data_IF_581943510842
#
_entry.id   IF_581943510842
#
_cell.length_a   1.000
_cell.length_b   1.000
_cell.length_c   1.000
_cell.angle_alpha   90.00
_cell.angle_beta   90.00
_cell.angle_gamma   90.00
#
_symmetry.space_group_name_H-M   'P 1'
#
loop_
_entity.id
_entity.type
_entity.pdbx_description
1 polymer ?
#
# COMPACT_ATOMS: atom_id res chain seq x y z
N UNK A 1 32.84 21.63 -20.18
CA UNK A 1 31.43 22.26 -19.68
C UNK A 1 31.11 23.76 -21.00
N UNK A 2 32.43 24.67 -20.79
CA UNK A 2 32.37 25.73 -21.83
C UNK A 2 32.21 25.35 -23.44
N UNK A 3 32.94 24.40 -24.10
CA UNK A 3 32.90 24.15 -24.95
C UNK A 3 31.66 23.59 -25.79
N UNK A 4 31.06 22.40 -25.10
CA UNK A 4 29.51 22.31 -25.21
C UNK A 4 28.45 23.62 -25.16
N UNK A 5 28.70 24.26 -24.13
CA UNK A 5 28.14 25.72 -24.12
C UNK A 5 28.06 26.36 -25.33
N UNK A 6 29.27 26.69 -25.18
CA UNK A 6 29.84 27.57 -26.58
C UNK A 6 28.84 27.21 -27.82
N UNK A 7 29.14 26.01 -28.40
CA UNK A 7 28.75 24.66 -29.09
C UNK A 7 26.83 25.43 -29.19
N UNK A 8 26.45 24.87 -27.94
CA UNK A 8 24.84 24.97 -28.18
C UNK A 8 24.47 26.45 -28.39
N UNK A 9 25.13 27.45 -27.52
CA UNK A 9 24.50 29.07 -28.01
C UNK A 9 24.78 29.44 -29.38
N UNK A 10 26.00 29.07 -30.26
CA UNK A 10 26.10 28.93 -31.30
C UNK A 10 25.33 28.57 -32.49
N UNK A 11 24.51 27.23 -32.00
CA UNK A 11 23.58 26.47 -32.85
C UNK A 11 22.42 27.47 -32.11
N UNK A 12 21.81 27.40 -31.47
CA UNK A 12 20.79 27.86 -31.13
C UNK A 12 20.52 29.14 -31.63
N UNK A 13 21.82 30.11 -31.96
CA UNK A 13 21.87 31.34 -32.50
C UNK A 13 21.00 31.39 -34.39
N UNK A 14 21.76 29.97 -35.11
CA UNK A 14 21.51 29.49 -36.14
C UNK A 14 19.91 29.49 -36.37
N UNK A 15 19.28 28.48 -34.73
CA UNK A 15 18.03 27.96 -35.07
C UNK A 15 16.81 29.13 -35.05
N UNK A 16 17.29 29.95 -34.43
CA UNK A 16 16.53 31.62 -34.06
C UNK A 16 16.73 32.51 -34.52
N UNK A 17 17.32 32.00 -35.61
CA UNK A 17 17.80 33.48 -36.86
C UNK A 17 16.53 33.75 -37.30
N UNK A 18 16.02 32.42 -38.13
CA UNK A 18 14.52 32.90 -39.45
C UNK A 18 13.57 32.66 -38.70
N UNK A 19 12.49 32.70 -37.99
CA UNK A 19 10.95 31.86 -37.91
C UNK A 19 11.21 30.65 -38.80
N UNK A 20 10.65 31.17 -40.06
CA UNK A 20 10.83 30.36 -40.94
C UNK A 20 10.81 30.38 -42.25
N UNK A 21 11.51 29.14 -42.74
CA UNK A 21 12.48 29.19 -44.18
C UNK A 21 11.33 28.85 -45.36
N UNK A 22 11.06 29.41 -46.56
CA UNK A 22 10.56 28.64 -47.37
C UNK A 22 11.04 28.24 -48.33
N UNK A 23 11.15 27.09 -49.10
CA UNK A 23 11.84 26.50 -50.00
C UNK A 23 10.57 26.07 -51.02
N UNK A 24 10.65 26.38 -51.70
CA UNK A 24 9.24 26.41 -52.57
C UNK A 24 8.65 27.03 -52.36
N UNK A 25 6.96 26.09 -52.40
CA UNK A 25 5.55 25.50 -51.66
C UNK A 25 6.17 25.69 -50.25
N UNK A 26 6.76 25.18 -50.02
CA UNK A 26 6.59 24.56 -48.06
C UNK A 26 7.84 25.69 -46.98
N UNK A 27 7.04 25.84 -46.22
CA UNK A 27 7.14 26.50 -45.02
C UNK A 27 7.78 25.67 -43.90
N UNK A 28 9.30 25.84 -43.76
CA UNK A 28 9.82 25.03 -42.74
C UNK A 28 10.20 26.15 -41.55
N UNK A 29 9.55 25.52 -40.15
CA UNK A 29 9.62 25.96 -38.63
C UNK A 29 11.40 25.88 -37.91
N UNK A 30 13.01 25.81 -38.20
CA UNK A 30 13.54 25.07 -37.68
C UNK A 30 12.88 25.65 -35.78
N UNK A 31 12.42 25.99 -35.62
CA UNK A 31 12.20 26.02 -34.04
C UNK A 31 11.69 24.90 -33.47
N UNK A 32 10.24 23.87 -34.47
CA UNK A 32 9.48 23.07 -34.28
C UNK A 32 10.56 21.84 -34.31
N UNK A 33 11.45 21.79 -35.18
CA UNK A 33 12.37 20.59 -35.35
C UNK A 33 13.05 20.59 -34.39
N UNK A 34 13.36 22.06 -33.43
CA UNK A 34 14.24 21.59 -32.41
C UNK A 34 13.47 20.89 -30.85
N UNK A 35 12.37 21.82 -31.12
CA UNK A 35 11.45 21.00 -30.13
C UNK A 35 11.20 19.94 -30.24
N UNK A 36 10.70 19.00 -31.16
CA UNK A 36 10.41 18.14 -31.43
C UNK A 36 11.37 16.93 -30.97
N UNK A 37 12.69 17.29 -31.26
CA UNK A 37 13.15 16.29 -30.87
C UNK A 37 13.76 16.90 -29.33
N UNK A 38 13.98 17.78 -28.86
CA UNK A 38 13.58 17.89 -27.28
C UNK A 38 12.64 17.11 -26.53
N UNK A 39 11.46 16.84 -27.21
CA UNK A 39 10.31 16.23 -26.70
C UNK A 39 10.97 14.59 -26.81
N UNK A 40 11.55 14.24 -28.07
CA UNK A 40 11.89 12.53 -27.89
C UNK A 40 12.93 12.42 -27.45
N UNK A 41 13.78 13.33 -27.25
CA UNK A 41 15.01 13.03 -26.49
C UNK A 41 14.90 13.03 -25.19
N UNK A 42 14.23 13.43 -24.60
CA UNK A 42 13.64 14.12 -23.15
C UNK A 42 12.55 12.36 -22.82
N UNK A 43 11.73 12.72 -23.09
CA UNK A 43 11.11 10.99 -23.15
C UNK A 43 12.09 9.79 -23.10
N UNK A 44 12.67 9.89 -23.92
CA UNK A 44 13.36 8.48 -24.50
C UNK A 44 14.74 8.36 -22.88
N UNK A 45 15.00 9.71 -22.46
CA UNK A 45 16.36 9.69 -21.52
C UNK A 45 15.53 9.59 -19.94
N UNK A 46 14.48 9.80 -20.06
CA UNK A 46 13.28 9.74 -18.68
C UNK A 46 13.37 8.56 -18.20
N UNK A 47 12.86 7.52 -19.30
CA UNK A 47 12.82 6.16 -18.96
C UNK A 47 14.47 5.40 -19.01
N UNK A 48 15.12 6.25 -19.65
CA UNK A 48 16.53 5.58 -19.33
C UNK A 48 17.42 5.49 -18.14
N UNK A 49 16.94 6.94 -17.35
CA UNK A 49 17.15 7.53 -16.00
C UNK A 49 16.71 6.22 -15.21
N UNK A 50 15.44 5.28 -15.53
CA UNK A 50 14.83 4.67 -14.63
C UNK A 50 16.31 3.62 -14.46
N UNK A 51 17.20 3.28 -15.57
CA UNK A 51 17.94 2.28 -15.27
C UNK A 51 17.55 0.70 -14.72
N UNK A 52 16.12 0.42 -15.16
CA UNK A 52 15.15 -0.55 -14.90
C UNK A 52 15.77 -1.69 -15.44
N UNK A 53 16.94 -3.39 -15.14
CA UNK A 53 16.96 -4.01 -15.78
C UNK A 53 16.07 -5.59 -15.32
N UNK A 54 15.43 -5.84 -16.12
CA UNK A 54 14.75 -7.09 -16.10
C UNK A 54 15.43 -7.90 -15.81
N UNK A 55 16.81 -8.41 -16.16
CA UNK A 55 17.47 -9.73 -15.41
C UNK A 55 17.98 -9.45 -14.56
N UNK A 56 18.26 -8.83 -13.80
CA UNK A 56 18.68 -8.54 -12.16
C UNK A 56 17.84 -7.67 -11.26
N UNK A 57 16.45 -7.12 -11.92
CA UNK A 57 15.55 -6.65 -11.07
C UNK A 57 15.94 -5.44 -10.15
N UNK A 58 16.87 -4.55 -10.63
CA UNK A 58 17.14 -3.66 -10.59
C UNK A 58 16.86 -2.43 -11.40
N UNK A 59 16.39 -1.51 -10.30
CA UNK A 59 15.80 -0.21 -10.85
C UNK A 59 16.42 1.22 -9.78
N UNK A 60 16.59 2.34 -10.71
CA UNK A 60 16.58 3.38 -9.54
C UNK A 60 16.40 3.80 -8.48
N UNK A 61 16.91 4.65 -7.34
CA UNK A 61 15.69 5.08 -6.02
C UNK A 61 15.08 6.27 -6.83
N UNK A 62 13.83 6.23 -6.02
CA UNK A 62 13.26 7.26 -6.83
C UNK A 62 13.95 8.88 -6.48
N UNK A 63 14.19 8.87 -5.20
CA UNK A 63 14.93 10.30 -5.05
C UNK A 63 15.86 10.47 -5.75
N UNK A 64 17.36 9.62 -6.36
CA UNK A 64 17.92 9.64 -7.41
C UNK A 64 17.52 10.30 -8.61
N UNK A 65 16.58 9.16 -8.85
CA UNK A 65 16.12 9.81 -10.26
C UNK A 65 15.06 11.16 -11.03
N UNK A 66 14.55 11.56 -9.29
CA UNK A 66 14.30 13.05 -8.99
C UNK A 66 15.40 13.86 -9.28
N UNK A 67 16.33 13.80 -8.46
CA UNK A 67 17.39 14.57 -8.43
C UNK A 67 17.88 14.68 -10.20
N UNK A 68 17.86 13.87 -10.69
CA UNK A 68 18.39 13.53 -12.33
C UNK A 68 17.20 14.03 -13.01
N UNK A 69 16.03 14.00 -12.98
CA UNK A 69 15.22 14.79 -14.14
C UNK A 69 14.90 16.20 -13.64
N UNK A 70 15.02 16.49 -12.48
CA UNK A 70 15.17 18.33 -12.20
C UNK A 70 16.19 18.71 -12.66
N UNK A 71 17.42 18.08 -12.81
CA UNK A 71 19.03 18.67 -13.28
C UNK A 71 18.38 19.05 -14.67
N UNK A 72 17.95 17.78 -15.28
CA UNK A 72 17.70 17.60 -16.73
C UNK A 72 16.85 19.05 -17.33
N UNK A 73 15.89 19.08 -16.69
CA UNK A 73 14.71 20.11 -16.82
C UNK A 73 15.23 21.30 -16.39
N UNK A 74 16.03 21.42 -15.38
CA UNK A 74 16.82 22.96 -15.07
C UNK A 74 17.83 23.12 -16.49
N UNK A 75 18.62 22.47 -17.08
CA UNK A 75 19.24 22.39 -18.62
C UNK A 75 18.24 23.09 -19.42
N UNK A 76 16.87 22.08 -19.64
CA UNK A 76 16.24 22.61 -20.57
C UNK A 76 15.66 23.47 -20.31
N UNK A 77 15.42 23.97 -19.52
CA UNK A 77 14.55 25.88 -19.08
C UNK A 77 15.97 26.59 -19.37
N UNK A 78 17.47 26.28 -19.44
CA UNK A 78 18.22 27.23 -20.05
C UNK A 78 18.12 27.69 -21.78
N UNK A 79 17.58 26.82 -22.48
CA UNK A 79 17.08 26.45 -23.93
C UNK A 79 16.50 27.49 -24.16
N UNK A 80 15.30 28.31 -23.65
CA UNK A 80 14.45 29.60 -23.81
C UNK A 80 15.36 30.75 -23.51
N UNK A 81 16.54 30.59 -23.40
CA UNK A 81 17.29 32.04 -23.25
C UNK A 81 17.77 32.10 -25.13
N UNK A 82 17.85 31.20 -25.18
CA UNK A 82 18.57 31.19 -27.07
C UNK A 82 17.49 30.99 -28.24
N UNK A 83 16.58 30.25 -28.05
CA UNK A 83 15.64 30.29 -28.65
C UNK A 83 14.37 30.42 -28.13
N UNK A 84 13.19 31.16 -28.85
CA UNK A 84 11.62 31.38 -28.34
C UNK A 84 11.26 29.72 -29.10
N UNK A 85 10.72 29.24 -27.88
CA UNK A 85 10.20 27.80 -27.73
C UNK A 85 10.01 27.79 -26.74
N UNK A 86 8.82 27.23 -26.06
CA UNK A 86 7.95 27.00 -25.21
C UNK A 86 8.11 25.64 -24.35
N UNK A 87 9.14 25.33 -23.65
CA UNK A 87 9.57 24.62 -22.95
C UNK A 87 8.76 23.68 -22.08
N UNK A 88 7.76 24.70 -21.35
CA UNK A 88 7.02 24.42 -20.97
C UNK A 88 5.73 23.52 -21.25
N UNK A 89 5.74 23.23 -22.41
CA UNK A 89 4.70 22.54 -23.18
C UNK A 89 5.52 21.19 -23.21
N UNK A 90 6.88 21.00 -23.24
CA UNK A 90 8.05 19.81 -23.64
C UNK A 90 7.78 19.35 -22.54
N UNK A 91 7.45 19.89 -21.65
CA UNK A 91 8.10 19.24 -20.01
C UNK A 91 6.52 18.62 -19.59
N UNK A 92 5.05 19.48 -19.96
CA UNK A 92 3.80 18.65 -19.91
C UNK A 92 3.91 17.92 -20.96
N UNK A 93 3.78 17.34 -22.07
CA UNK A 93 3.58 16.29 -22.75
C UNK A 93 4.62 15.69 -22.55
N UNK A 94 6.25 15.35 -21.89
CA UNK A 94 7.12 14.18 -21.74
C UNK A 94 6.45 14.18 -20.82
N UNK A 95 5.93 14.50 -19.62
CA UNK A 95 6.45 14.24 -17.62
C UNK A 95 4.74 13.72 -17.93
N UNK A 96 3.77 14.18 -18.31
CA UNK A 96 2.21 13.74 -18.49
C UNK A 96 2.35 12.18 -18.81
N UNK A 97 2.84 11.84 -19.91
CA UNK A 97 2.77 10.58 -20.58
C UNK A 97 3.20 10.07 -19.46
N UNK A 98 4.49 10.09 -18.45
CA UNK A 98 5.53 9.14 -17.65
C UNK A 98 4.78 8.85 -16.57
N UNK A 99 3.39 9.21 -16.66
CA UNK A 99 2.44 8.71 -15.41
C UNK A 99 1.40 8.21 -15.97
N UNK A 100 1.34 7.76 -17.46
CA UNK A 100 0.31 6.55 -17.37
C UNK A 100 0.83 4.78 -17.69
N UNK A 101 0.40 4.08 -17.92
CA UNK A 101 1.03 2.89 -17.92
C UNK A 101 1.80 2.44 -19.64
N UNK A 102 1.41 3.34 -20.06
CA UNK A 102 2.00 3.36 -21.81
C UNK A 102 2.40 4.86 -21.94
N UNK A 103 3.17 5.37 -22.86
CA UNK A 103 3.47 6.52 -23.63
C UNK A 103 2.97 6.72 -24.82
N UNK A 104 2.88 7.59 -25.90
CA UNK A 104 1.70 8.15 -26.55
C UNK A 104 2.86 6.46 -28.14
N UNK A 105 4.00 5.97 -27.85
CA UNK A 105 4.57 5.20 -29.13
C UNK A 105 4.27 3.62 -28.43
N UNK A 106 3.14 3.60 -27.03
CA UNK A 106 3.01 2.09 -26.72
C UNK A 106 4.12 1.65 -25.94
N UNK A 107 5.51 2.40 -25.49
CA UNK A 107 6.45 2.37 -24.71
C UNK A 107 5.94 2.01 -23.42
N UNK A 108 6.58 1.18 -22.36
CA UNK A 108 6.48 1.40 -20.64
C UNK A 108 7.33 2.80 -20.38
N UNK A 109 6.41 3.10 -19.00
CA UNK A 109 6.71 4.84 -18.76
C UNK A 109 7.36 4.33 -17.27
N UNK A 110 7.95 5.60 -16.31
CA UNK A 110 8.45 5.66 -15.37
C UNK A 110 7.61 5.09 -14.42
N UNK A 111 5.85 5.17 -14.09
CA UNK A 111 4.97 5.01 -13.73
C UNK A 111 4.85 2.95 -13.67
N UNK A 112 4.49 2.82 -14.85
CA UNK A 112 4.79 1.35 -14.95
C UNK A 112 5.97 0.72 -14.80
N UNK A 113 7.42 1.00 -14.99
CA UNK A 113 8.41 -0.04 -14.40
C UNK A 113 8.35 -0.05 -12.79
N UNK A 114 7.87 1.18 -12.13
CA UNK A 114 8.29 1.29 -10.75
C UNK A 114 7.03 0.60 -10.08
N UNK A 115 5.83 0.53 -11.11
CA UNK A 115 4.73 -0.41 -10.30
C UNK A 115 4.66 -1.96 -10.34
N UNK A 116 5.64 -2.01 -11.76
CA UNK A 116 5.95 -3.50 -11.61
C UNK A 116 7.06 -3.94 -10.45
N UNK A 117 8.07 -3.12 -10.31
CA UNK A 117 9.03 -3.23 -9.24
C UNK A 117 8.55 -3.58 -8.04
N UNK A 118 7.75 -2.94 -7.42
CA UNK A 118 6.82 -2.55 -5.87
C UNK A 118 6.45 -3.80 -5.73
N UNK A 119 5.65 -4.53 -6.95
CA UNK A 119 4.58 -5.29 -6.94
C UNK A 119 5.40 -6.55 -7.12
N UNK A 120 6.47 -6.86 -8.00
CA UNK A 120 6.60 -8.05 -8.40
C UNK A 120 7.91 -8.46 -7.66
N UNK A 121 8.97 -7.19 -6.87
CA UNK A 121 10.05 -7.11 -6.51
C UNK A 121 10.01 -7.30 -4.82
N UNK A 122 9.61 -6.09 -4.07
CA UNK A 122 9.69 -5.64 -3.21
C UNK A 122 8.74 -6.00 -2.63
N UNK A 123 7.53 -6.66 -2.92
CA UNK A 123 6.21 -6.71 -1.81
C UNK A 123 6.18 -8.86 -2.04
N UNK A 124 6.53 -8.72 -3.00
CA UNK A 124 6.66 -10.36 -3.37
C UNK A 124 8.16 -10.78 -2.39
N UNK A 125 9.34 -10.42 -2.28
CA UNK A 125 10.24 -10.45 -1.16
C UNK A 125 9.60 -10.43 0.66
N UNK A 126 8.80 -9.25 0.60
CA UNK A 126 8.52 -9.34 1.69
C UNK A 126 7.02 -10.21 2.48
N UNK A 127 6.69 -10.82 1.44
CA UNK A 127 5.78 -12.38 1.56
C UNK A 127 6.59 -13.21 1.50
N UNK A 128 7.67 -12.50 0.71
CA UNK A 128 8.79 -14.70 0.91
C UNK A 128 9.42 -14.40 2.91
N UNK A 129 9.46 -13.23 3.28
CA UNK A 129 9.60 -13.69 5.13
C UNK A 129 10.89 -12.67 5.37
N UNK A 130 12.02 -11.72 4.27
CA UNK A 130 12.80 -11.45 5.00
C UNK A 130 12.94 -9.83 4.52
N UNK A 131 11.57 -9.57 4.41
CA UNK A 131 11.42 -7.77 4.66
C UNK A 131 10.25 -7.70 5.51
N UNK A 132 10.16 -6.59 6.77
CA UNK A 132 8.78 -6.81 7.56
C UNK A 132 8.65 -4.71 7.59
N UNK A 133 7.33 -4.73 7.64
CA UNK A 133 7.34 -3.07 7.60
C UNK A 133 7.09 -2.65 9.24
N UNK A 134 8.19 -1.32 9.18
CA UNK A 134 8.24 -0.86 10.64
C UNK A 134 7.06 0.44 10.81
N UNK A 135 6.38 0.31 11.51
CA UNK A 135 5.38 1.38 11.71
C UNK A 135 6.29 2.55 12.73
N UNK A 136 7.18 2.52 13.16
CA UNK A 136 8.29 3.35 13.94
C UNK A 136 9.10 3.98 12.80
N UNK A 137 9.80 3.52 11.59
CA UNK A 137 10.38 4.31 10.62
C UNK A 137 9.53 4.51 9.48
N UNK A 138 8.60 4.07 9.38
CA UNK A 138 7.47 4.04 8.27
C UNK A 138 7.80 3.75 6.63
N UNK A 139 8.86 2.75 7.27
CA UNK A 139 9.09 2.15 6.00
C UNK A 139 9.48 0.06 6.11
N UNK A 140 10.00 -0.01 5.21
CA UNK A 140 10.13 -1.60 4.89
C UNK A 140 11.17 -1.62 5.33
N UNK A 141 11.69 -2.54 6.15
CA UNK A 141 13.23 -2.99 6.77
C UNK A 141 13.96 -4.74 6.46
N UNK A 142 14.71 -4.70 6.13
CA UNK A 142 14.98 -5.84 6.28
C UNK A 142 15.26 -6.35 8.05
N UNK A 143 14.90 -7.72 7.98
CA UNK A 143 14.55 -8.61 9.43
C UNK A 143 16.36 -8.93 10.27
N UNK A 144 17.23 -9.22 9.06
CA UNK A 144 18.72 -9.47 9.23
C UNK A 144 19.94 -9.02 8.09
N UNK A 145 20.72 -8.63 8.32
CA UNK A 145 21.68 -8.00 7.75
C UNK A 145 21.91 -9.39 6.78
N UNK A 146 22.13 -10.36 7.11
CA UNK A 146 22.92 -11.85 6.06
C UNK A 146 21.89 -12.28 5.37
N UNK A 147 20.70 -11.46 5.24
CA UNK A 147 19.48 -11.76 4.33
C UNK A 147 20.25 -12.05 2.65
N UNK A 148 19.73 -12.48 1.98
CA UNK A 148 19.86 -12.77 0.35
C UNK A 148 19.01 -11.20 0.36
N UNK A 149 18.86 -10.52 0.31
CA UNK A 149 18.02 -9.26 -0.18
C UNK A 149 19.35 -8.23 -1.16
N UNK A 150 18.32 -8.25 -2.60
CA UNK A 150 19.86 -7.92 -3.54
C UNK A 150 19.97 -6.80 -3.01
N UNK A 151 18.95 -5.40 -2.26
CA UNK A 151 19.00 -4.16 -2.36
C UNK A 151 18.36 -4.15 -0.79
N UNK A 152 18.65 -2.52 -0.32
CA UNK A 152 17.95 -2.23 0.64
C UNK A 152 16.47 -1.78 0.88
N UNK A 153 15.72 -2.28 1.72
CA UNK A 153 13.98 -1.81 1.39
C UNK A 153 13.72 -0.57 1.48
N UNK A 154 14.62 -0.23 2.44
CA UNK A 154 14.05 1.47 3.06
C UNK A 154 14.72 1.96 2.52
N UNK A 155 15.93 1.84 1.54
CA UNK A 155 16.05 2.91 0.44
C UNK A 155 15.11 3.10 -0.93
N UNK A 156 14.01 2.89 -0.71
CA UNK A 156 12.63 2.62 -1.89
C UNK A 156 11.75 2.39 -0.76
N UNK A 157 11.38 2.80 0.41
CA UNK A 157 9.95 2.49 0.98
C UNK A 157 10.05 3.47 1.89
N UNK A 158 10.76 4.52 2.43
CA UNK A 158 10.93 5.21 3.46
C UNK A 158 9.78 6.62 2.79
N UNK A 159 9.44 7.53 3.65
CA UNK A 159 8.41 8.50 2.95
C UNK A 159 9.45 9.16 2.33
N UNK A 160 10.20 9.42 1.75
CA UNK A 160 11.20 10.33 1.24
C UNK A 160 11.30 9.90 -0.24
N UNK A 161 11.42 8.70 -0.09
CA UNK A 161 11.35 8.10 -1.63
C UNK A 161 10.05 7.67 -2.08
N UNK A 162 9.08 7.71 -1.48
CA UNK A 162 7.78 7.81 -1.58
C UNK A 162 7.35 8.55 -1.56
N UNK A 163 7.74 10.05 -1.48
CA UNK A 163 7.41 11.00 -2.32
C UNK A 163 7.66 11.71 -2.92
N UNK A 164 9.14 11.45 -3.54
CA UNK A 164 9.93 11.16 -4.72
C UNK A 164 9.41 10.25 -5.84
N UNK A 165 8.52 9.29 -5.48
CA UNK A 165 7.74 8.45 -6.40
C UNK A 165 6.81 9.13 -6.76
N UNK A 166 6.19 10.07 -5.74
CA UNK A 166 4.95 10.52 -5.59
C UNK A 166 5.15 11.69 -6.78
N UNK A 167 6.15 12.53 -6.85
CA UNK A 167 6.52 13.51 -7.07
C UNK A 167 6.56 13.24 -9.32
N UNK A 168 7.12 12.02 -9.38
CA UNK A 168 7.47 11.66 -10.47
C UNK A 168 6.48 11.55 -10.85
N UNK A 169 5.61 10.24 -10.76
CA UNK A 169 4.67 9.89 -11.34
C UNK A 169 2.80 10.64 -10.97
N UNK A 170 3.02 11.14 -9.93
CA UNK A 170 1.46 12.23 -9.55
C UNK A 170 0.52 11.01 -9.72
N UNK A 171 -0.92 12.07 -9.21
CA UNK A 171 -1.67 11.03 -9.05
C UNK A 171 -2.42 10.07 -9.86
N UNK A 172 -2.13 10.21 -11.35
CA UNK A 172 -2.63 9.28 -12.32
C UNK A 172 -1.38 7.94 -11.89
N UNK A 173 0.03 7.97 -11.89
CA UNK A 173 0.87 6.81 -11.60
C UNK A 173 0.73 6.36 -10.38
N UNK A 174 0.24 6.89 -8.99
CA UNK A 174 -0.19 6.81 -7.78
C UNK A 174 -1.23 5.94 -7.56
N UNK A 175 -2.09 6.22 -8.77
CA UNK A 175 -4.02 5.49 -8.91
C UNK A 175 -3.91 4.10 -9.57
N UNK A 176 -2.94 4.10 -10.85
CA UNK A 176 -2.49 2.58 -11.46
C UNK A 176 -1.84 1.69 -10.31
N UNK A 177 -0.87 2.02 -9.87
CA UNK A 177 -0.28 1.63 -8.74
C UNK A 177 -0.95 0.72 -7.63
N UNK A 178 -2.02 2.01 -7.17
CA UNK A 178 -3.42 1.57 -5.98
C UNK A 178 -4.23 0.11 -6.64
N UNK A 179 -4.73 0.59 -7.96
CA UNK A 179 -5.38 -0.35 -8.95
C UNK A 179 -5.28 -1.51 -8.73
N UNK A 180 -3.65 -1.74 -8.72
CA UNK A 180 -2.41 -3.11 -8.71
C UNK A 180 -2.77 -4.06 -7.63
N UNK A 181 -2.57 -3.08 -6.07
CA UNK A 181 -2.52 -3.43 -5.61
C UNK A 181 -3.43 -4.07 -4.77
N UNK A 182 -4.97 -3.39 -5.01
CA UNK A 182 -6.18 -3.74 -4.78
C UNK A 182 -6.25 -5.07 -5.85
N UNK A 183 -6.06 -5.38 -6.69
CA UNK A 183 -5.97 -6.45 -7.57
C UNK A 183 -5.44 -7.73 -7.04
N UNK A 184 -4.59 -7.32 -6.29
CA UNK A 184 -3.45 -8.35 -5.79
C UNK A 184 -4.46 -9.18 -4.39
N UNK A 185 -4.64 -7.92 -3.86
CA UNK A 185 -5.75 -8.27 -2.16
C UNK A 185 -7.24 -9.08 -2.78
N UNK A 186 -7.29 -8.36 -4.00
CA UNK A 186 -8.93 -9.35 -4.19
C UNK A 186 -8.83 -10.85 -4.77
N UNK A 187 -7.44 -11.19 -5.59
CA UNK A 187 -6.74 -12.35 -5.40
C UNK A 187 -6.45 -13.04 -4.13
N UNK A 188 -5.92 -12.41 -3.26
CA UNK A 188 -6.05 -13.09 -1.71
C UNK A 188 -7.04 -13.40 -1.61
N UNK A 189 -8.49 -12.56 -1.42
CA UNK A 189 -9.46 -12.66 -0.73
C UNK A 189 -10.29 -13.69 -1.39
N UNK A 190 -10.34 -13.68 -2.21
CA UNK A 190 -10.72 -14.86 -3.12
C UNK A 190 -9.89 -16.62 -2.92
N UNK A 191 -9.31 -16.79 -2.70
CA UNK A 191 -8.49 -17.74 -1.89
C UNK A 191 -9.31 -18.18 -0.60
N UNK A 192 -9.21 -16.86 0.35
CA UNK A 192 -9.64 -17.00 1.24
C UNK A 192 -11.17 -17.31 1.88
N UNK A 193 -12.24 -16.73 0.06
CA UNK A 193 -13.31 -17.11 0.50
C UNK A 193 -13.65 -18.94 0.22
N UNK A 194 -12.50 -19.02 -1.14
CA UNK A 194 -12.25 -20.60 -1.08
C UNK A 194 -12.29 -21.30 0.76
N UNK A 195 -11.32 -21.07 1.27
CA UNK A 195 -11.01 -21.88 2.11
C UNK A 195 -12.11 -21.59 3.63
N UNK A 196 -13.11 -20.76 3.24
CA UNK A 196 -13.96 -20.27 4.19
C UNK A 196 -15.01 -21.70 3.74
N UNK A 197 -15.35 -21.76 2.15
CA UNK A 197 -16.34 -22.68 1.88
C UNK A 197 -15.67 -24.18 2.28
N UNK A 198 -14.85 -24.36 2.10
CA UNK A 198 -14.34 -25.66 2.58
C UNK A 198 -14.60 -26.13 3.92
N UNK A 199 -14.45 -25.05 4.77
CA UNK A 199 -14.60 -25.33 6.24
C UNK A 199 -16.27 -24.65 6.90
N UNK A 200 -16.99 -24.53 5.99
CA UNK A 200 -18.04 -23.84 6.16
C UNK A 200 -19.01 -24.24 6.97
N UNK A 201 -19.11 -25.74 7.67
CA UNK A 201 -19.96 -26.07 8.82
C UNK A 201 -19.53 -25.70 9.97
N UNK A 202 -17.74 -26.11 10.12
CA UNK A 202 -17.41 -26.03 11.33
C UNK A 202 -17.44 -24.46 11.74
N UNK A 203 -17.37 -23.51 10.71
CA UNK A 203 -17.67 -22.45 10.93
C UNK A 203 -18.88 -21.50 11.56
N UNK A 204 -19.48 -22.09 11.03
CA UNK A 204 -21.08 -22.41 11.21
C UNK A 204 -21.40 -22.30 12.53
N UNK A 205 -20.86 -23.40 13.17
CA UNK A 205 -20.79 -24.38 14.39
C UNK A 205 -19.85 -23.20 15.91
N UNK A 206 -18.94 -22.96 14.66
CA UNK A 206 -18.02 -21.76 16.18
C UNK A 206 -18.64 -20.23 16.21
N UNK A 207 -19.66 -20.03 15.27
CA UNK A 207 -20.29 -19.11 15.41
C UNK A 207 -21.25 -18.45 16.66
N UNK A 208 -21.97 -19.74 15.92
CA UNK A 208 -23.51 -19.99 16.96
C UNK A 208 -22.96 -20.78 18.05
N UNK A 209 -21.74 -21.28 18.74
CA UNK A 209 -21.61 -21.79 19.88
C UNK A 209 -20.20 -21.35 20.66
N UNK A 210 -19.98 -19.89 20.40
CA UNK A 210 -18.90 -19.28 20.74
C UNK A 210 -18.93 -19.09 22.57
N UNK A 211 -20.11 -19.03 23.04
CA UNK A 211 -20.45 -19.12 24.81
C UNK A 211 -20.03 -20.99 25.02
N UNK A 212 -19.72 -21.61 24.29
CA UNK A 212 -19.33 -22.71 24.63
C UNK A 212 -17.58 -23.71 24.70
N UNK A 213 -16.95 -23.47 25.89
CA UNK A 213 -15.19 -23.21 25.60
C UNK A 213 -14.70 -24.75 24.95
N UNK A 214 -15.33 -25.57 25.47
CA UNK A 214 -15.21 -27.30 24.98
C UNK A 214 -15.56 -27.57 23.09
N UNK A 215 -16.95 -27.01 23.35
CA UNK A 215 -17.39 -27.09 21.52
C UNK A 215 -16.28 -26.37 21.03
N UNK A 216 -16.04 -25.06 20.83
CA UNK A 216 -15.14 -24.34 20.54
C UNK A 216 -13.61 -24.76 19.94
N UNK A 217 -13.01 -25.91 21.53
CA UNK A 217 -11.77 -26.22 21.14
C UNK A 217 -11.84 -27.36 20.23
N UNK A 218 -12.94 -28.17 20.69
CA UNK A 218 -13.19 -29.17 19.79
C UNK A 218 -13.19 -29.15 17.66
N UNK A 219 -14.47 -27.98 17.94
CA UNK A 219 -14.11 -27.83 16.73
C UNK A 219 -13.28 -26.74 16.01
N UNK A 220 -12.38 -26.21 16.79
CA UNK A 220 -11.12 -25.30 16.28
C UNK A 220 -10.12 -26.69 15.87
N UNK A 221 -10.40 -27.80 16.09
CA UNK A 221 -9.04 -28.79 15.63
C UNK A 221 -9.43 -29.59 14.33
N UNK A 222 -10.97 -29.23 13.74
CA UNK A 222 -11.73 -29.60 12.76
C UNK A 222 -10.91 -28.62 11.37
N UNK A 223 -10.99 -27.98 11.87
CA UNK A 223 -10.25 -26.29 11.05
C UNK A 223 -8.77 -26.84 10.09
N UNK A 224 -9.50 -26.87 8.67
CA UNK A 224 -7.81 -26.98 8.15
C UNK A 224 -7.89 -25.87 7.08
N UNK A 225 -6.22 -25.90 7.10
CA UNK A 225 -5.69 -24.62 6.69
C UNK A 225 -5.31 -23.64 7.40
N UNK A 226 -5.03 -23.19 8.18
CA UNK A 226 -5.47 -22.31 9.45
C UNK A 226 -4.17 -21.08 9.01
N UNK A 227 -3.01 -21.57 8.92
CA UNK A 227 -1.63 -21.08 8.59
C UNK A 227 -2.14 -20.53 7.05
N UNK A 228 -2.76 -20.85 6.29
CA UNK A 228 -2.92 -20.52 4.77
C UNK A 228 -3.62 -18.90 5.30
N UNK A 229 -4.95 -19.52 6.42
CA UNK A 229 -6.05 -18.37 6.39
C UNK A 229 -4.74 -16.93 7.02
N UNK A 230 -4.26 -16.85 8.13
CA UNK A 230 -3.55 -16.35 8.58
C UNK A 230 -1.89 -15.50 7.73
N UNK A 231 -1.26 -16.12 7.03
CA UNK A 231 -0.63 -16.01 5.69
C UNK A 231 -1.41 -15.09 4.83
N UNK A 232 -2.66 -15.24 4.08
CA UNK A 232 -3.09 -14.50 3.36
C UNK A 232 -3.67 -13.55 4.18
N UNK A 233 -3.96 -13.05 4.79
CA UNK A 233 -4.38 -12.05 5.71
C UNK A 233 -3.54 -11.17 6.11
N UNK A 234 -2.29 -11.53 6.55
CA UNK A 234 -0.84 -11.11 6.54
C UNK A 234 -0.74 -10.45 5.41
N UNK A 235 -0.72 -11.27 4.37
CA UNK A 235 -0.11 -10.62 2.77
C UNK A 235 -0.83 -9.16 2.61
N UNK A 236 -2.21 -9.83 2.75
CA UNK A 236 -3.40 -8.63 1.99
C UNK A 236 -2.92 -7.27 3.28
N UNK A 237 -2.65 -7.49 4.59
CA UNK A 237 -2.09 -6.60 5.27
C UNK A 237 -1.46 -5.20 4.83
N UNK A 238 0.21 -6.28 4.71
CA UNK A 238 1.27 -5.92 3.93
C UNK A 238 1.15 -5.04 3.00
N UNK A 239 0.57 -5.30 2.13
CA UNK A 239 -0.34 -4.76 0.59
C UNK A 239 -1.02 -3.17 1.19
N UNK A 240 -1.33 -3.16 2.29
CA UNK A 240 -2.56 -2.07 2.40
C UNK A 240 -1.41 -1.17 2.87
N UNK A 241 -0.53 -1.51 3.86
CA UNK A 241 0.55 -0.85 4.88
C UNK A 241 1.00 -0.21 3.79
N UNK A 242 1.77 -0.89 2.57
CA UNK A 242 2.74 -0.23 1.61
C UNK A 242 1.68 1.14 0.75
N UNK A 243 0.80 0.81 0.49
CA UNK A 243 -0.26 1.70 -0.03
C UNK A 243 -0.48 2.77 1.01
N UNK A 244 -0.82 2.57 2.09
CA UNK A 244 -0.99 3.59 3.22
C UNK A 244 0.26 4.91 3.03
N UNK A 245 1.19 4.22 3.07
CA UNK A 245 2.64 5.09 2.86
C UNK A 245 3.04 5.66 1.93
N UNK A 246 2.50 5.36 0.35
CA UNK A 246 2.13 6.01 -0.98
C UNK A 246 1.04 6.91 -1.03
N UNK A 247 0.25 6.51 -0.12
CA UNK A 247 -0.70 7.55 -0.03
C UNK A 247 -0.32 8.91 0.63
N UNK A 248 0.46 8.68 1.45
CA UNK A 248 0.66 9.60 3.14
C UNK A 248 1.54 10.31 1.98
N UNK A 249 2.44 9.70 1.13
CA UNK A 249 3.49 10.42 0.27
C UNK A 249 2.63 11.18 -0.29
N UNK A 250 1.86 10.90 -1.06
CA UNK A 250 0.94 11.55 -2.07
C UNK A 250 0.34 12.56 -2.01
N UNK A 251 -0.34 12.17 -0.25
CA UNK A 251 -0.67 13.37 0.34
C UNK A 251 0.43 15.14 0.06
N UNK A 252 1.06 14.44 1.23
CA UNK A 252 2.35 15.51 1.17
C UNK A 252 2.90 16.13 -0.21
N UNK A 253 3.00 15.36 -0.66
CA UNK A 253 3.32 16.13 -2.49
C UNK A 253 1.98 16.89 -3.03
N UNK A 254 0.96 16.48 -2.93
CA UNK A 254 0.02 17.46 -3.08
C UNK A 254 -0.47 18.71 -2.09
N UNK A 255 -0.09 18.70 -1.04
CA UNK A 255 -0.11 19.80 -0.35
C UNK A 255 0.45 20.69 -0.50
N UNK A 256 1.73 20.56 -1.17
CA UNK A 256 2.61 20.77 -1.59
C UNK A 256 2.53 22.36 -2.55
N UNK A 257 2.05 20.92 -3.58
CA UNK A 257 1.68 21.37 -4.95
C UNK A 257 0.68 21.95 -5.84
N UNK A 258 -0.60 21.70 -4.87
CA UNK A 258 -2.02 21.81 -4.95
C UNK A 258 -2.87 22.25 -3.70
N UNK A 259 -2.23 22.86 -2.76
CA UNK A 259 -3.08 22.84 -1.30
C UNK A 259 -4.40 23.43 -1.79
N UNK A 260 -4.73 24.49 -2.46
CA UNK A 260 -6.48 24.67 -2.14
C UNK A 260 -7.36 23.74 -2.75
N UNK A 261 -6.81 22.69 -4.00
CA UNK A 261 -8.08 21.97 -4.43
C UNK A 261 -7.86 20.70 -3.13
N UNK A 262 -6.43 20.50 -3.01
CA UNK A 262 -6.56 19.31 -1.81
C UNK A 262 -6.97 19.61 -0.25
N UNK A 263 -7.42 20.85 -0.25
CA UNK A 263 -8.52 21.61 1.05
C UNK A 263 -9.46 21.34 0.83
N UNK A 264 -10.16 21.71 -0.61
CA UNK A 264 -11.36 21.69 -1.16
C UNK A 264 -11.65 20.37 -0.77
N UNK A 265 -10.92 19.20 -1.50
CA UNK A 265 -11.56 17.67 -1.46
C UNK A 265 -11.41 17.23 0.44
N UNK A 266 -10.39 18.00 1.09
CA UNK A 266 -10.75 17.16 2.63
C UNK A 266 -11.95 18.04 2.98
N UNK A 267 -12.47 19.02 2.74
CA UNK A 267 -14.13 19.78 3.05
C UNK A 267 -14.44 19.12 2.97
N UNK A 268 -14.79 18.69 1.18
CA UNK A 268 -15.58 18.60 0.97
C UNK A 268 -15.87 16.54 1.37
N UNK A 269 -15.07 15.92 1.49
CA UNK A 269 -15.04 14.45 2.44
C UNK A 269 -15.65 14.28 3.80
N UNK A 270 -15.55 15.44 4.37
CA UNK A 270 -15.85 15.80 5.93
C UNK A 270 -16.98 15.98 6.38
N UNK A 271 -17.45 16.75 4.84
CA UNK A 271 -18.79 17.60 5.49
C UNK A 271 -20.26 16.91 4.42
N UNK A 272 -19.90 15.63 3.70
CA UNK A 272 -20.93 15.44 3.03
C UNK A 272 -22.58 14.84 2.84
N UNK A 273 -23.14 15.51 2.05
CA UNK A 273 -24.61 15.03 2.48
C UNK A 273 -24.65 13.38 2.06
N UNK A 274 -25.49 12.40 2.73
CA UNK A 274 -25.62 11.14 2.40
C UNK A 274 -25.68 11.02 0.67
N UNK A 275 -25.64 9.25 0.85
CA UNK A 275 -26.32 8.56 -0.41
C UNK A 275 -25.00 8.43 -1.62
N UNK A 276 -25.16 9.20 -2.73
CA UNK A 276 -24.35 8.37 -3.60
C UNK A 276 -23.78 9.55 -3.77
N UNK A 277 -23.62 10.71 -3.29
CA UNK A 277 -22.26 11.42 -2.93
C UNK A 277 -21.47 10.93 -2.49
N UNK A 278 -21.66 10.07 -0.82
CA UNK A 278 -20.48 9.45 -0.93
C UNK A 278 -19.63 8.79 -1.02
N UNK A 279 -19.77 8.00 -2.49
CA UNK A 279 -19.34 7.49 -3.56
C UNK A 279 -17.89 7.93 -4.34
N UNK A 280 -18.67 9.37 -4.89
CA UNK A 280 -17.82 9.96 -5.37
C UNK A 280 -16.98 10.46 -4.84
N UNK A 281 -17.13 11.48 -3.86
CA UNK A 281 -16.38 11.51 -3.00
C UNK A 281 -15.25 11.06 -2.39
N UNK A 282 -15.65 9.50 -1.89
CA UNK A 282 -14.56 8.72 -1.39
C UNK A 282 -13.70 8.38 -2.76
N UNK A 283 -14.11 8.02 -3.68
CA UNK A 283 -13.15 8.08 -4.75
C UNK A 283 -12.11 9.18 -5.58
N UNK A 284 -13.03 10.72 -4.66
CA UNK A 284 -12.01 11.58 -5.35
C UNK A 284 -11.11 11.89 -3.53
N UNK A 285 -11.49 11.96 -2.92
CA UNK A 285 -10.65 11.82 -1.98
C UNK A 285 -9.63 10.80 -1.64
N UNK A 286 -9.62 9.59 -1.97
CA UNK A 286 -9.04 8.39 -2.57
C UNK A 286 -7.22 8.78 -4.08
N UNK A 287 -8.08 9.46 -4.37
CA UNK A 287 -7.64 9.64 -5.80
C UNK A 287 -6.30 10.81 -5.54
N UNK A 288 -6.96 11.50 -4.32
CA UNK A 288 -5.93 12.75 -3.56
C UNK A 288 -4.85 12.07 -2.60
N UNK A 289 -5.00 10.67 -2.04
CA UNK A 289 -4.22 10.10 -1.01
C UNK A 289 -5.11 10.10 0.14
N UNK A 290 -6.38 10.48 0.21
CA UNK A 290 -6.86 10.93 1.30
C UNK A 290 -7.36 9.30 2.07
N UNK A 291 -7.03 8.87 3.39
CA UNK A 291 -7.66 7.65 3.60
C UNK A 291 -9.20 7.90 3.57
N UNK A 292 -9.75 7.04 3.30
CA UNK A 292 -11.38 6.56 3.44
C UNK A 292 -12.01 5.57 4.65
N UNK A 293 -13.15 5.82 5.33
CA UNK A 293 -13.53 4.86 6.14
C UNK A 293 -13.72 3.45 5.53
N UNK A 294 -14.35 3.42 4.38
CA UNK A 294 -14.16 2.39 3.41
C UNK A 294 -13.47 2.51 1.73
N UNK A 295 -12.46 1.63 1.45
CA UNK A 295 -11.56 1.63 0.59
C UNK A 295 -12.76 1.84 -0.91
N UNK A 296 -12.77 3.16 -1.57
CA UNK A 296 -13.89 2.58 -2.92
C UNK A 296 -13.44 1.95 -4.15
N UNK A 297 -11.95 1.71 -4.07
CA UNK A 297 -10.75 1.02 -4.93
C UNK A 297 -11.32 -0.26 -4.64
N UNK A 298 -11.06 -1.00 -3.42
CA UNK A 298 -10.81 -2.02 -3.11
C UNK A 298 -12.19 -2.49 -2.98
N UNK A 299 -13.37 -2.00 -2.46
CA UNK A 299 -14.38 -2.34 -2.75
C UNK A 299 -15.24 -2.65 -4.28
N UNK A 300 -14.67 -1.92 -4.99
CA UNK A 300 -14.83 -1.86 -6.78
C UNK A 300 -14.43 -3.32 -7.58
N UNK A 301 -13.40 -3.50 -6.83
CA UNK A 301 -12.09 -4.59 -7.40
C UNK A 301 -12.55 -5.63 -6.78
N UNK A 302 -13.37 -5.88 -5.76
CA UNK A 302 -14.07 -6.96 -4.26
C UNK A 302 -15.03 -7.24 -5.28
N UNK A 303 -16.01 -6.13 -5.85
CA UNK A 303 -17.20 -6.57 -6.71
C UNK A 303 -16.93 -6.93 -7.88
N UNK A 304 -15.71 -6.45 -8.83
CA UNK A 304 -15.57 -6.80 -10.12
C UNK A 304 -15.48 -8.10 -10.39
N UNK A 305 -15.03 -9.23 -9.20
CA UNK A 305 -14.46 -10.44 -9.50
C UNK A 305 -15.65 -11.75 -8.99
N UNK A 306 -16.72 -10.72 -8.95
CA UNK A 306 -18.15 -11.80 -9.12
C UNK A 306 -19.88 -10.67 -9.12
N UNK A 307 -19.72 -10.63 -9.73
CA UNK A 307 -20.93 -9.35 -10.64
C UNK A 307 -22.18 -9.64 -9.83
N UNK A 308 -22.63 -10.87 -9.69
CA UNK A 308 -23.91 -11.29 -9.11
C UNK A 308 -23.94 -11.74 -7.26
N UNK A 309 -25.23 -11.13 -7.29
CA UNK A 309 -25.23 -10.83 -5.42
C UNK A 309 -25.94 -12.02 -5.33
N UNK A 310 -24.68 -13.13 -4.44
CA UNK A 310 -25.30 -14.16 -4.06
C UNK A 310 -25.91 -13.97 -2.26
N UNK A 311 -26.58 -14.07 -2.02
CA UNK A 311 -27.17 -14.36 -0.45
C UNK A 311 -26.19 -15.06 -0.06
N UNK A 312 -25.67 -15.77 -0.49
CA UNK A 312 -24.44 -16.73 0.63
C UNK A 312 -22.71 -15.54 0.52
N UNK A 313 -22.99 -15.07 0.06
CA UNK A 313 -21.52 -14.21 -0.18
C UNK A 313 -21.16 -13.04 1.67
N UNK A 314 -22.99 -12.52 2.24
CA UNK A 314 -22.69 -12.37 3.42
C UNK A 314 -22.12 -13.20 4.18
N UNK A 315 -23.21 -14.20 4.24
CA UNK A 315 -22.75 -15.44 5.15
C UNK A 315 -21.20 -15.67 5.22
N UNK A 316 -20.49 -15.85 3.59
CA UNK A 316 -19.29 -16.31 3.85
C UNK A 316 -18.00 -15.30 4.33
N UNK A 317 -18.41 -13.43 4.06
CA UNK A 317 -18.14 -12.95 4.66
C UNK A 317 -17.99 -12.76 6.11
N UNK A 318 -19.05 -13.43 6.71
CA UNK A 318 -18.99 -13.44 8.46
C UNK A 318 -18.50 -14.28 9.14
N UNK A 319 -18.17 -15.93 8.02
CA UNK A 319 -18.12 -17.27 8.32
C UNK A 319 -15.76 -16.68 8.34
N UNK A 320 -15.66 -15.66 6.99
CA UNK A 320 -14.17 -15.53 7.27
C UNK A 320 -13.53 -14.68 8.08
N UNK A 321 -14.76 -13.99 8.68
CA UNK A 321 -14.53 -12.91 9.88
C UNK A 321 -14.19 -13.88 11.17
N UNK A 322 -15.11 -15.10 11.75
CA UNK A 322 -15.38 -15.33 12.44
C UNK A 322 -13.65 -16.74 12.10
N UNK A 323 -13.04 -16.68 11.12
CA UNK A 323 -12.23 -17.37 10.82
C UNK A 323 -10.89 -17.11 11.45
N UNK A 324 -10.53 -15.40 10.64
CA UNK A 324 -9.52 -15.11 11.19
C UNK A 324 -9.49 -15.18 12.56
N UNK A 325 -10.76 -14.59 13.50
CA UNK A 325 -10.89 -14.09 14.70
C UNK A 325 -10.21 -15.51 15.61
N UNK A 326 -10.81 -16.79 14.96
CA UNK A 326 -10.56 -17.92 15.94
C UNK A 326 -9.26 -18.29 15.70
N UNK A 327 -8.76 -17.76 14.70
CA UNK A 327 -6.67 -18.29 14.37
C UNK A 327 -5.97 -17.46 14.90
N UNK A 328 -6.10 -16.26 15.03
CA UNK A 328 -5.27 -15.32 15.80
C UNK A 328 -4.70 -16.13 17.20
N UNK A 329 -4.98 -16.97 17.84
CA UNK A 329 -4.42 -17.51 19.36
C UNK A 329 -3.18 -18.18 18.23
N UNK A 330 -3.45 -19.18 17.40
CA UNK A 330 -2.23 -20.01 16.64
C UNK A 330 -0.78 -19.27 16.35
N UNK A 331 -0.82 -17.93 16.06
CA UNK A 331 0.21 -17.21 15.66
C UNK A 331 1.08 -16.85 16.88
N UNK A 332 0.63 -17.58 18.35
CA UNK A 332 1.34 -17.32 19.22
C UNK A 332 2.09 -18.07 19.22
N UNK A 333 2.33 -19.89 18.48
CA UNK A 333 3.09 -20.44 18.60
C UNK A 333 4.55 -20.48 17.83
N UNK A 334 4.35 -19.28 16.75
CA UNK A 334 5.57 -19.10 15.89
C UNK A 334 6.54 -18.14 16.13
N UNK A 335 8.24 -18.41 16.45
CA UNK A 335 9.10 -17.98 16.72
C UNK A 335 8.72 -16.68 16.44
N UNK A 336 8.76 -16.63 14.72
CA UNK A 336 8.48 -15.15 13.75
C UNK A 336 7.64 -14.46 14.75
N UNK A 337 6.60 -14.65 15.62
CA UNK A 337 5.44 -13.66 16.21
C UNK A 337 6.26 -12.65 17.03
N UNK A 338 7.19 -12.73 17.47
CA UNK A 338 7.61 -12.01 18.61
C UNK A 338 7.86 -10.62 18.01
N UNK A 339 7.32 -9.85 18.86
CA UNK A 339 7.31 -8.18 18.80
C UNK A 339 8.21 -7.28 19.00
N UNK A 340 8.82 -6.67 18.15
CA UNK A 340 9.95 -5.92 18.61
C UNK A 340 9.92 -4.20 18.49
N UNK A 341 9.80 -4.02 19.72
CA UNK A 341 9.81 -2.30 20.01
C UNK A 341 10.36 -1.33 19.24
N UNK A 342 11.96 -1.74 18.42
CA UNK A 342 12.88 -1.23 17.43
C UNK A 342 11.74 -0.79 16.34
N UNK A 343 11.03 -1.98 15.75
CA UNK A 343 10.45 -1.44 14.36
C UNK A 343 8.88 -1.01 14.29
N UNK A 344 8.03 -1.19 15.89
CA UNK A 344 6.78 -1.19 16.54
C UNK A 344 5.90 -2.00 15.80
N UNK A 345 6.50 -3.31 15.73
CA UNK A 345 5.78 -4.67 14.70
C UNK A 345 6.24 -6.05 15.20
N UNK A 346 5.79 -7.03 14.40
CA UNK A 346 5.64 -8.44 14.49
C UNK A 346 7.27 -8.97 13.38
N UNK A 347 8.38 -9.42 13.91
CA UNK A 347 9.03 -9.78 13.23
C UNK A 347 8.64 -10.91 12.03
N UNK A 348 6.99 -11.27 11.81
CA UNK A 348 6.63 -11.74 10.55
C UNK A 348 5.37 -10.92 9.76
N UNK A 349 5.44 -9.44 10.24
CA UNK A 349 4.30 -8.45 9.81
C UNK A 349 2.79 -9.08 10.12
N UNK A 350 2.70 -9.77 11.01
CA UNK A 350 1.14 -9.77 11.82
C UNK A 350 0.47 -9.11 12.26
N UNK A 351 1.07 -8.07 12.84
CA UNK A 351 0.94 -6.31 12.77
C UNK A 351 -0.10 -6.00 11.82
N UNK A 352 0.33 -6.01 10.49
CA UNK A 352 -0.20 -5.65 9.20
C UNK A 352 -2.07 -6.34 9.22
N UNK A 353 -1.72 -7.32 9.61
CA UNK A 353 -3.19 -7.65 9.78
C UNK A 353 -4.38 -7.02 10.17
N UNK A 354 -4.19 -6.42 10.91
CA UNK A 354 -4.75 -5.00 11.92
C UNK A 354 -5.37 -4.06 10.63
N UNK A 355 -4.65 -3.65 9.26
CA UNK A 355 -4.68 -3.29 8.43
C UNK A 355 -5.92 -4.17 7.48
N UNK A 356 -5.24 -5.28 7.16
CA UNK A 356 -6.18 -5.91 6.77
C UNK A 356 -7.76 -6.20 6.98
N UNK A 357 -7.63 -6.80 8.20
CA UNK A 357 -9.15 -7.15 8.65
C UNK A 357 -9.96 -6.03 8.72
N UNK A 358 -9.74 -4.63 9.09
CA UNK A 358 -9.98 -2.96 9.43
C UNK A 358 -10.81 -3.33 7.54
N UNK A 359 -9.84 -2.87 6.79
CA UNK A 359 -10.28 -2.64 5.30
C UNK A 359 -11.18 -3.97 4.59
N UNK A 360 -10.60 -5.50 4.87
CA UNK A 360 -11.64 -6.18 3.92
C UNK A 360 -12.76 -6.36 4.47
N UNK A 361 -12.92 -6.18 5.74
CA UNK A 361 -14.81 -6.26 6.46
C UNK A 361 -15.45 -5.29 6.34
N UNK A 362 -14.25 -4.51 6.10
CA UNK A 362 -14.85 -2.57 5.93
C UNK A 362 -15.49 -2.90 4.27
N UNK A 363 -14.62 -3.22 3.39
CA UNK A 363 -15.33 -3.81 2.10
C UNK A 363 -16.22 -4.74 1.77
N UNK A 364 -15.92 -5.40 2.44
CA UNK A 364 -16.93 -6.99 2.44
C UNK A 364 -18.04 -6.52 2.68
N UNK A 365 -18.51 -5.57 4.30
CA UNK A 365 -19.71 -5.80 4.24
C UNK A 365 -20.73 -4.43 3.40
N UNK A 366 -19.86 -3.61 3.27
CA UNK A 366 -20.27 -2.47 2.15
C UNK A 366 -20.96 -3.10 0.91
N UNK A 367 -20.13 -4.42 0.50
CA UNK A 367 -20.45 -4.38 -0.72
C UNK A 367 -21.84 -5.42 -0.29
N UNK A 368 -22.28 -6.43 0.50
CA UNK A 368 -23.08 -6.65 1.27
C UNK A 368 -24.46 -5.94 1.10
N UNK A 369 -24.22 -4.84 1.23
CA UNK A 369 -26.02 -3.69 1.72
C UNK A 369 -26.59 -4.22 2.90
N UNK A 370 -26.31 -4.78 3.77
CA UNK A 370 -26.65 -4.64 4.98
C UNK A 370 -26.64 -3.74 6.00
N UNK A 371 -25.97 -3.21 6.03
CA UNK A 371 -25.72 -2.16 6.83
C UNK A 371 -25.23 -2.47 8.72
N UNK A 372 -24.71 -4.01 8.56
CA UNK A 372 -24.26 -4.23 9.63
C UNK A 372 -22.66 -4.55 10.09
N UNK A 373 -22.21 -3.45 9.24
CA UNK A 373 -20.35 -3.23 9.54
C UNK A 373 -19.96 -3.44 10.98
N UNK A 374 -20.37 -2.38 11.80
CA UNK A 374 -20.17 -2.11 13.15
C UNK A 374 -20.84 -3.67 14.26
N UNK A 375 -21.55 -3.78 13.80
CA UNK A 375 -21.79 -5.30 14.78
C UNK A 375 -21.21 -6.12 14.48
N UNK A 376 -20.92 -6.25 13.39
CA UNK A 376 -19.83 -7.24 12.38
C UNK A 376 -18.91 -7.36 12.78
N UNK A 377 -17.90 -5.90 13.31
CA UNK A 377 -16.79 -5.78 13.87
C UNK A 377 -16.57 -5.78 15.20
N UNK A 378 -17.40 -5.36 16.08
CA UNK A 378 -18.20 -5.94 17.29
C UNK A 378 -18.28 -7.20 17.79
N UNK A 379 -18.72 -8.23 16.78
CA UNK A 379 -18.54 -9.99 16.73
C UNK A 379 -16.84 -10.27 17.00
N UNK A 380 -16.55 -9.71 15.63
CA UNK A 380 -15.16 -10.18 14.85
C UNK A 380 -14.59 -9.96 16.72
N UNK A 381 -14.29 -8.70 17.25
CA UNK A 381 -13.42 -8.22 18.62
C UNK A 381 -13.93 -9.17 19.82
N UNK A 382 -15.11 -9.12 19.93
CA UNK A 382 -15.97 -10.23 20.98
C UNK A 382 -14.94 -11.44 20.74
N UNK A 383 -15.17 -12.20 19.34
CA UNK A 383 -14.45 -13.61 19.28
C UNK A 383 -12.84 -13.23 19.64
N UNK A 384 -12.17 -12.67 18.83
CA UNK A 384 -10.83 -12.97 18.80
C UNK A 384 -10.62 -12.38 20.09
N UNK A 385 -11.16 -11.49 21.40
CA UNK A 385 -10.53 -11.46 22.81
C UNK A 385 -10.52 -13.01 23.46
N UNK A 386 -12.12 -13.28 23.16
CA UNK A 386 -12.55 -14.44 23.90
C UNK A 386 -11.30 -15.66 23.68
N UNK A 387 -11.06 -16.37 22.43
CA UNK A 387 -9.86 -16.86 22.08
C UNK A 387 -8.82 -16.36 22.22
N UNK A 388 -7.97 -15.10 22.18
CA UNK A 388 -6.85 -15.46 23.23
C UNK A 388 -7.11 -15.06 24.89
N UNK A 389 -8.00 -14.79 25.49
CA UNK A 389 -8.14 -15.15 26.84
C UNK A 389 -7.84 -16.62 27.24
N UNK A 390 -8.53 -17.47 26.28
CA UNK A 390 -8.94 -18.45 26.94
C UNK A 390 -6.66 -19.16 26.71
N UNK A 391 -6.26 -18.66 25.45
CA UNK A 391 -4.85 -18.58 25.44
C UNK A 391 -4.12 -18.51 26.77
N UNK A 392 -4.72 -17.65 27.42
CA UNK A 392 -3.65 -16.56 28.76
C UNK A 392 -4.22 -17.75 29.65
N UNK A 393 -4.83 -19.28 29.95
CA UNK A 393 -5.15 -19.97 30.54
C UNK A 393 -4.19 -21.63 29.90
N UNK A 394 -3.89 -21.41 29.34
CA UNK A 394 -2.97 -22.46 28.41
C UNK A 394 -2.10 -22.90 29.24
N UNK A 395 -1.19 -23.50 29.69
CA UNK A 395 -0.61 -24.34 30.55
C UNK A 395 0.82 -24.63 29.48
N UNK A 396 0.79 -25.09 28.70
CA UNK A 396 1.56 -25.31 26.86
C UNK A 396 2.48 -24.26 26.99
N UNK A 397 3.67 -24.60 26.75
CA UNK A 397 4.75 -23.03 26.96
C UNK A 397 5.11 -22.92 25.46
N UNK A 398 4.59 -23.86 24.73
CA UNK A 398 4.75 -23.89 23.33
C UNK A 398 4.01 -22.92 22.72
N UNK A 399 2.94 -23.28 22.99
CA UNK A 399 1.51 -22.99 22.70
C UNK A 399 1.66 -21.21 22.80
N UNK A 400 1.91 -20.87 24.09
CA UNK A 400 2.14 -19.51 24.51
C UNK A 400 3.61 -18.52 24.40
N UNK A 401 4.62 -19.42 23.77
CA UNK A 401 5.53 -18.84 23.77
C UNK A 401 5.63 -17.04 23.19
N UNK A 402 5.11 -16.55 22.38
CA UNK A 402 4.91 -15.47 21.87
C UNK A 402 3.24 -14.96 22.12
N UNK A 403 2.71 -15.63 22.88
CA UNK A 403 1.05 -14.42 23.47
C UNK A 403 1.45 -13.56 23.75
N UNK A 404 2.16 -12.93 24.80
CA UNK A 404 2.22 -11.20 24.75
C UNK A 404 2.21 -10.47 23.87
N UNK A 405 3.05 -10.62 22.49
CA UNK A 405 3.25 -10.01 21.50
C UNK A 405 2.02 -10.38 21.00
N UNK A 406 1.28 -10.90 20.72
CA UNK A 406 -0.06 -11.38 19.91
C UNK A 406 -0.95 -10.65 20.36
N UNK A 407 -1.53 -10.77 21.88
CA UNK A 407 -2.39 -9.42 22.70
C UNK A 407 -1.94 -8.02 22.10
N UNK A 408 -0.72 -7.62 21.59
CA UNK A 408 -0.53 -6.63 21.14
C UNK A 408 -1.62 -6.54 19.37
N UNK A 409 -1.96 -7.30 18.76
CA UNK A 409 -2.50 -7.16 17.74
C UNK A 409 -4.20 -7.09 18.38
N UNK A 410 -4.54 -6.97 18.93
CA UNK A 410 -5.58 -6.71 19.34
C UNK A 410 -5.90 -5.11 19.06
N UNK A 411 -4.86 -4.43 20.17
CA UNK A 411 -5.12 -3.02 20.76
C UNK A 411 -4.58 -2.65 19.16
N UNK A 412 -3.41 -3.31 18.19
CA UNK A 412 -3.38 -2.76 16.77
C UNK A 412 -4.33 -2.51 15.68
N UNK A 413 -5.76 -3.62 16.39
CA UNK A 413 -6.57 -3.96 15.12
C UNK A 413 -7.32 -2.23 15.49
N UNK A 414 -7.62 -2.16 17.05
CA UNK A 414 -8.26 -1.39 17.44
C UNK A 414 -7.98 0.22 17.18
N UNK A 415 -7.11 0.17 17.24
CA UNK A 415 -6.27 1.68 16.62
C UNK A 415 -6.21 1.85 15.30
N UNK A 416 -6.18 0.86 14.51
CA UNK A 416 -6.79 1.26 13.38
C UNK A 416 -7.98 1.58 12.28
N UNK A 417 -9.40 0.81 13.51
CA UNK A 417 -10.62 0.89 13.24
C UNK A 417 -11.16 2.06 13.51
N UNK A 418 -11.89 2.72 12.41
CA UNK A 418 -12.60 3.94 12.35
C UNK A 418 -13.99 3.19 12.79
N UNK A 419 -14.09 1.48 13.48
CA UNK A 419 -15.63 0.80 13.68
C UNK A 419 -15.26 0.48 15.23
N UNK A 420 -14.29 0.14 15.61
CA UNK A 420 -13.84 -0.26 17.05
C UNK A 420 -13.51 0.78 17.56
N UNK A 421 -14.02 0.74 18.96
CA UNK A 421 -13.20 2.06 19.99
C UNK A 421 -12.70 1.06 21.64
N UNK A 422 -11.69 1.92 22.02
CA UNK A 422 -11.06 1.39 23.26
C UNK A 422 -11.75 1.34 24.00
N UNK A 423 -12.95 1.56 24.47
CA UNK A 423 -14.03 1.27 25.71
C UNK A 423 -14.74 -0.06 25.13
N UNK A 424 -15.16 -0.53 23.83
CA UNK A 424 -14.82 -1.22 23.71
C UNK A 424 -14.37 -2.61 23.83
N UNK A 425 -12.89 -2.27 23.83
CA UNK A 425 -11.72 -2.90 23.34
C UNK A 425 -11.86 -3.23 25.43
N UNK A 426 -11.73 -2.61 26.03
CA UNK A 426 -11.53 -2.56 27.49
C UNK A 426 -12.71 -3.97 27.94
N UNK A 427 -13.97 -3.71 27.63
CA UNK A 427 -15.36 -4.50 27.68
C UNK A 427 -14.60 -5.84 27.51
N UNK A 428 -14.25 -6.06 26.66
CA UNK A 428 -13.91 -7.46 25.95
C UNK A 428 -12.81 -8.37 26.27
N UNK A 429 -11.72 -7.42 26.39
CA UNK A 429 -9.94 -7.98 26.48
C UNK A 429 -9.73 -6.19 27.36
N UNK A 430 -9.60 -6.69 29.40
CA UNK A 430 -8.62 -5.96 29.69
C UNK A 430 -7.39 -5.42 29.57
N UNK A 431 -7.81 -4.09 29.08
CA UNK A 431 -5.95 -3.09 29.03
C UNK A 431 -4.77 -3.19 29.84
N UNK A 432 -5.15 -3.61 30.74
CA UNK A 432 -4.01 -4.24 31.93
C UNK A 432 -2.98 -5.46 31.21
N UNK A 433 -3.88 -6.34 30.36
CA UNK A 433 -3.09 -7.54 29.73
C UNK A 433 -2.00 -6.38 28.42
N UNK A 434 -2.80 -5.71 28.09
CA UNK A 434 -1.99 -4.88 26.98
C UNK A 434 -0.53 -4.83 27.15
N UNK A 435 -0.80 -3.62 28.39
CA UNK A 435 -0.07 -2.48 28.86
C UNK A 435 0.90 -4.09 29.24
N UNK A 436 1.11 -4.63 30.38
CA UNK A 436 2.07 -5.62 30.78
C UNK A 436 2.87 -6.61 29.98
N UNK A 437 1.62 -6.50 28.41
CA UNK A 437 2.29 -7.65 27.29
C UNK A 437 4.00 -6.17 26.89
N UNK A 438 2.92 -4.89 26.73
CA UNK A 438 4.01 -4.34 26.52
C UNK A 438 5.46 -3.95 26.59
N UNK A 439 5.13 -3.85 28.42
CA UNK A 439 6.28 -4.02 28.89
C UNK A 439 7.01 -5.65 29.04
N UNK A 440 6.56 -6.58 28.78
CA UNK A 440 6.99 -7.66 28.96
C UNK A 440 7.75 -7.50 27.50
N UNK A 441 7.74 -7.57 26.45
CA UNK A 441 7.91 -7.45 24.76
C UNK A 441 9.54 -5.87 24.71
N UNK A 442 8.69 -4.97 25.35
CA UNK A 442 10.01 -3.84 25.30
C UNK A 442 11.38 -4.52 26.43
N UNK A 443 11.12 -4.89 27.58
CA UNK A 443 12.16 -5.99 28.63
C UNK A 443 13.08 -6.80 27.75
N UNK A 444 11.62 -7.69 27.03
CA UNK A 444 12.93 -9.15 26.40
C UNK A 444 13.52 -8.51 25.60
N UNK A 445 13.47 -7.27 24.48
CA UNK A 445 13.83 -6.98 23.43
C UNK A 445 15.08 -6.17 24.04
N UNK A 446 15.49 -5.35 25.03
CA UNK A 446 16.29 -5.19 25.75
C UNK A 446 17.27 -6.34 26.34
N UNK A 447 16.93 -6.92 26.96
CA UNK A 447 17.40 -8.46 27.35
C UNK A 447 18.14 -9.08 26.04
N UNK A 448 17.98 -9.32 25.07
CA UNK A 448 17.93 -10.05 23.53
C UNK A 448 19.36 -9.27 22.79
N UNK A 449 19.69 -7.82 23.11
CA UNK A 449 20.10 -6.97 22.33
C UNK A 449 19.64 -6.96 21.31
N UNK A 450 19.18 -6.97 20.52
CA UNK A 450 18.15 -7.01 19.27
C UNK A 450 17.73 -5.82 19.21
N UNK A 451 18.92 -4.34 19.19
CA UNK A 451 18.94 -3.29 18.26
C UNK A 451 19.78 -3.43 17.53
N UNK A 452 18.48 -2.73 16.30
CA UNK A 452 19.09 -2.85 14.93
C UNK A 452 20.18 -1.84 14.84
#
# INVERSE_FOLDING_TARGET
MDKLHMALTELCFAINYCPTVNVWEFAFAPREYLCQNLEHRFSRDLVGMVMFNQETMEIAKPSELLASVRAYMNVLQTVENYVHIDITRVFNNCLLQQTQALDSHGEKTIAALYNTWYSEVLLRRVSAGNIVFSINQKAFVPISPEGWVPFNPQEFSDLNELRALAELVGPYGIKTLNETLMWHIANQVQELKSLVNTNKEVLITLRTSFDKPEVMKEQFKRLQDVDRVLQRMTIIGVIICFRNLVHEALVDVLDKRIPFLLSSVKDFQEHLPGGDQIRVASEMASAAGLLCKVDPTLATTLKSKKPEFDEGEHLTACLLMVFVAVSIPKLARNENSFYRATIDGHSNNTHCMAAAINNIFGALFTICGQSDMEDRMKEFLALASSSLLRLGQESDKEATRNRESIYLLLDEIVKQSPFLTMDLLESCFPYVLIRNAYHGVYKQEQILGLAL
#
